data_IF_458120335357
#
_entry.id   IF_458120335357
#
_cell.length_a   1.000
_cell.length_b   1.000
_cell.length_c   1.000
_cell.angle_alpha   90.00
_cell.angle_beta   90.00
_cell.angle_gamma   90.00
#
_symmetry.space_group_name_H-M   'P 1'
#
loop_
_entity.id
_entity.type
_entity.pdbx_description
1 polymer ?
#
# COMPACT_ATOMS: atom_id res chain seq x y z
N UNK A 1 -36.86 -51.17 29.50
CA UNK A 1 -35.75 -50.09 29.16
C UNK A 1 -36.68 -49.54 27.29
N UNK A 2 -36.89 -48.79 27.84
CA UNK A 2 -37.92 -47.55 26.19
C UNK A 2 -37.07 -46.72 26.18
N UNK A 3 -36.28 -46.88 24.60
CA UNK A 3 -35.08 -46.43 23.89
C UNK A 3 -35.88 -45.12 23.46
N UNK A 4 -35.62 -44.15 24.09
CA UNK A 4 -36.32 -42.61 23.55
C UNK A 4 -35.25 -41.94 22.07
N UNK A 5 -35.91 -42.23 20.64
CA UNK A 5 -34.95 -41.29 19.85
C UNK A 5 -35.36 -40.63 19.80
N UNK A 6 -34.09 -39.66 20.01
CA UNK A 6 -33.52 -38.38 19.89
C UNK A 6 -34.60 -37.50 18.55
N UNK A 7 -35.41 -36.98 18.40
CA UNK A 7 -35.67 -36.06 17.32
C UNK A 7 -34.41 -35.66 16.51
N UNK A 8 -34.65 -35.68 15.43
CA UNK A 8 -33.53 -35.46 13.99
C UNK A 8 -33.81 -33.97 14.09
N UNK A 9 -32.31 -33.37 13.99
CA UNK A 9 -32.68 -31.77 14.11
C UNK A 9 -33.57 -31.35 12.55
N UNK A 10 -34.49 -30.74 12.16
CA UNK A 10 -35.07 -30.06 10.84
C UNK A 10 -34.37 -29.68 10.06
N UNK A 11 -34.20 -29.78 8.92
CA UNK A 11 -33.26 -29.15 7.55
C UNK A 11 -33.39 -27.38 7.81
N UNK A 12 -34.19 -26.56 7.87
CA UNK A 12 -34.31 -25.34 8.46
C UNK A 12 -33.56 -24.92 9.67
N UNK A 13 -33.26 -25.55 10.71
CA UNK A 13 -31.85 -25.76 11.95
C UNK A 13 -30.89 -25.99 11.34
N UNK A 14 -30.33 -26.66 10.22
CA UNK A 14 -29.54 -27.11 9.72
C UNK A 14 -28.57 -25.65 8.66
N UNK A 15 -29.69 -25.53 7.89
CA UNK A 15 -29.81 -24.28 7.01
C UNK A 15 -29.11 -22.76 7.75
N UNK A 16 -29.93 -22.84 9.02
CA UNK A 16 -29.74 -21.14 9.34
C UNK A 16 -28.10 -21.38 10.52
N UNK A 17 -27.77 -22.52 11.04
CA UNK A 17 -26.45 -22.86 11.43
C UNK A 17 -25.49 -22.69 10.52
N UNK A 18 -25.30 -23.60 9.19
CA UNK A 18 -24.42 -22.94 7.98
C UNK A 18 -24.16 -21.68 7.88
N UNK A 19 -25.58 -20.64 7.69
CA UNK A 19 -25.27 -19.44 7.17
C UNK A 19 -25.07 -18.79 8.25
N UNK A 20 -25.36 -19.06 9.63
CA UNK A 20 -24.91 -17.98 10.82
C UNK A 20 -23.12 -18.23 10.69
N UNK A 21 -22.49 -19.44 10.55
CA UNK A 21 -21.34 -19.77 10.77
C UNK A 21 -20.54 -19.53 9.70
N UNK A 22 -21.20 -19.22 8.22
CA UNK A 22 -20.56 -18.75 6.78
C UNK A 22 -21.20 -17.18 6.59
N UNK A 23 -21.39 -16.42 7.64
CA UNK A 23 -22.17 -15.10 6.94
C UNK A 23 -20.69 -14.33 7.20
N UNK A 24 -19.68 -14.15 7.85
CA UNK A 24 -18.38 -13.65 7.46
C UNK A 24 -17.79 -13.70 6.20
N UNK A 25 -17.92 -15.05 5.90
CA UNK A 25 -17.17 -15.41 4.34
C UNK A 25 -17.92 -14.96 3.30
N UNK A 26 -19.24 -14.89 3.05
CA UNK A 26 -20.53 -14.72 2.44
C UNK A 26 -20.68 -13.09 2.44
N UNK A 27 -20.29 -12.47 3.27
CA UNK A 27 -20.34 -10.94 3.00
C UNK A 27 -18.44 -10.68 3.02
N UNK A 28 -17.46 -11.47 3.12
CA UNK A 28 -16.59 -11.04 2.19
C UNK A 28 -16.24 -10.87 0.79
N UNK A 29 -17.12 -12.25 0.51
CA UNK A 29 -16.58 -12.38 -0.82
C UNK A 29 -17.98 -11.74 -1.18
N UNK A 30 -18.92 -10.78 -0.82
CA UNK A 30 -19.82 -9.84 -1.87
C UNK A 30 -18.86 -8.43 -1.54
N UNK A 31 -18.35 -8.56 -0.37
CA UNK A 31 -17.80 -7.15 -0.72
C UNK A 31 -16.55 -7.26 -1.41
N UNK A 32 -15.84 -8.11 -1.72
CA UNK A 32 -14.74 -8.46 -2.68
C UNK A 32 -15.25 -8.33 -4.42
N UNK A 33 -16.77 -8.75 -4.28
CA UNK A 33 -17.03 -8.52 -6.01
C UNK A 33 -17.86 -7.33 -6.07
N UNK A 34 -17.97 -6.65 -4.77
CA UNK A 34 -18.29 -5.17 -5.14
C UNK A 34 -16.90 -4.49 -5.04
N UNK A 35 -15.74 -4.77 -5.03
CA UNK A 35 -14.65 -3.66 -5.10
C UNK A 35 -14.18 -4.10 -6.36
N UNK A 36 -14.33 -5.09 -7.23
CA UNK A 36 -13.94 -5.58 -8.32
C UNK A 36 -15.06 -5.15 -9.50
N UNK A 37 -16.28 -4.55 -9.16
CA UNK A 37 -16.59 -4.51 -10.22
C UNK A 37 -16.65 -2.91 -10.73
N UNK A 38 -15.49 -2.02 -10.38
CA UNK A 38 -14.94 -0.85 -11.35
C UNK A 38 -13.49 -1.82 -12.06
N UNK A 39 -12.95 -2.14 -11.24
CA UNK A 39 -11.97 -3.40 -12.07
C UNK A 39 -12.48 -3.57 -13.34
N UNK A 40 -13.25 -4.82 -13.53
CA UNK A 40 -13.88 -5.64 -14.17
C UNK A 40 -14.83 -4.62 -15.13
N UNK A 41 -15.05 -3.38 -15.09
CA UNK A 41 -15.26 -2.71 -16.00
C UNK A 41 -14.51 -1.98 -16.48
N UNK A 42 -13.63 -1.22 -16.20
CA UNK A 42 -12.57 -0.77 -16.89
C UNK A 42 -11.76 -2.14 -17.38
N UNK A 43 -11.83 -2.99 -17.09
CA UNK A 43 -11.02 -4.36 -17.91
C UNK A 43 -11.77 -4.69 -19.41
N UNK A 44 -13.27 -4.49 -18.75
CA UNK A 44 -14.48 -5.08 -19.94
C UNK A 44 -13.75 -3.62 -21.35
N UNK A 45 -14.07 -2.50 -20.96
CA UNK A 45 -14.26 -1.41 -21.28
C UNK A 45 -12.61 -1.42 -22.00
N UNK A 46 -11.42 -1.77 -21.72
CA UNK A 46 -10.62 -1.66 -22.51
C UNK A 46 -10.74 -2.45 -23.99
N UNK A 47 -11.64 -3.16 -23.95
CA UNK A 47 -11.62 -3.42 -25.33
C UNK A 47 -13.15 -2.60 -26.28
N UNK A 48 -13.66 -1.72 -25.49
CA UNK A 48 -14.36 -0.96 -26.44
C UNK A 48 -13.86 -0.42 -27.54
N UNK A 49 -14.54 -0.42 -28.59
CA UNK A 49 -13.89 0.77 -29.96
C UNK A 49 -14.88 2.18 -29.09
N UNK A 50 -14.32 2.95 -28.50
CA UNK A 50 -14.60 4.40 -28.23
C UNK A 50 -13.97 5.46 -28.67
N UNK A 51 -14.78 6.29 -29.33
CA UNK A 51 -15.02 6.99 -29.93
C UNK A 51 -14.81 8.51 -29.67
N UNK A 52 -15.09 9.20 -29.28
CA UNK A 52 -14.66 10.76 -28.22
C UNK A 52 -15.06 10.61 -26.53
N UNK A 53 -15.27 9.12 -26.06
CA UNK A 53 -15.75 8.84 -24.59
C UNK A 53 -15.85 7.36 -24.37
N UNK A 54 -15.13 6.81 -23.85
CA UNK A 54 -15.41 5.27 -23.17
C UNK A 54 -16.24 5.48 -21.83
N UNK A 55 -17.64 6.04 -21.84
CA UNK A 55 -18.92 5.78 -20.83
C UNK A 55 -19.68 4.94 -21.54
N UNK A 56 -19.91 4.66 -22.48
CA UNK A 56 -20.91 3.67 -23.73
C UNK A 56 -19.75 2.22 -24.50
N UNK A 57 -20.20 1.42 -24.36
CA UNK A 57 -20.22 0.09 -24.53
C UNK A 57 -20.28 0.32 -26.99
N UNK A 58 -19.98 0.87 -27.89
CA UNK A 58 -20.18 0.88 -29.08
C UNK A 58 -19.85 -0.58 -29.76
N UNK A 59 -18.68 -0.86 -29.93
CA UNK A 59 -18.57 -2.18 -30.54
C UNK A 59 -17.04 -2.57 -29.94
N UNK A 60 -16.77 -4.00 -29.88
CA UNK A 60 -15.57 -4.58 -29.74
C UNK A 60 -14.42 -4.27 -30.87
N UNK A 61 -13.42 -4.30 -29.84
CA UNK A 61 -12.58 -4.34 -30.50
C UNK A 61 -10.89 -5.07 -30.08
N UNK A 62 -9.85 -5.38 -30.50
CA UNK A 62 -8.85 -5.41 -30.15
C UNK A 62 -7.96 -4.48 -30.44
N UNK A 63 -8.58 -3.44 -30.84
CA UNK A 63 -6.69 -3.04 -31.34
C UNK A 63 -5.94 -1.50 -30.29
N UNK A 64 -7.25 -1.23 -29.21
CA UNK A 64 -6.56 -0.43 -28.19
C UNK A 64 -5.18 -1.70 -27.53
N UNK A 65 -4.95 -3.19 -27.66
CA UNK A 65 -4.65 -3.82 -27.34
C UNK A 65 -3.46 -3.99 -28.00
N UNK A 66 -3.52 -4.21 -29.36
CA UNK A 66 -2.65 -3.69 -30.36
C UNK A 66 -1.03 -2.66 -30.39
N UNK A 67 -2.29 -2.16 -30.15
CA UNK A 67 -1.26 -0.25 -30.19
C UNK A 67 -1.51 0.22 -28.80
N UNK A 68 -1.01 -0.07 -28.01
CA UNK A 68 -0.91 0.53 -26.46
C UNK A 68 -0.39 2.20 -26.81
N UNK A 69 0.24 2.22 -27.26
CA UNK A 69 0.84 3.54 -27.29
C UNK A 69 0.29 4.44 -28.43
N UNK A 70 -0.74 3.87 -29.12
CA UNK A 70 -1.59 4.66 -30.28
C UNK A 70 -2.35 6.42 -30.23
N UNK A 71 -2.43 6.62 -28.98
CA UNK A 71 -3.13 7.47 -27.82
C UNK A 71 -2.18 8.21 -27.80
N UNK A 72 -2.04 9.48 -28.50
CA UNK A 72 -0.59 10.70 -27.53
C UNK A 72 -0.39 10.93 -26.53
N UNK A 73 0.66 10.89 -26.28
CA UNK A 73 1.25 10.77 -25.07
C UNK A 73 1.52 9.54 -23.69
N UNK A 74 0.67 8.78 -24.14
CA UNK A 74 0.05 7.55 -22.97
C UNK A 74 1.23 6.86 -22.60
N UNK A 75 2.34 6.63 -23.50
CA UNK A 75 3.24 5.94 -23.49
C UNK A 75 4.33 6.69 -22.70
N UNK A 76 4.66 8.11 -23.15
CA UNK A 76 5.62 9.21 -22.02
C UNK A 76 5.17 9.07 -21.16
N UNK A 77 3.72 9.14 -20.78
CA UNK A 77 2.98 8.93 -19.14
C UNK A 77 3.26 8.40 -18.51
N UNK A 78 3.41 7.04 -19.43
CA UNK A 78 3.66 5.32 -18.56
C UNK A 78 5.06 5.56 -18.06
N UNK A 79 6.00 5.51 -18.96
CA UNK A 79 7.66 5.60 -18.94
C UNK A 79 7.46 6.71 -17.57
N UNK A 80 7.02 7.50 -17.81
CA UNK A 80 7.19 9.14 -16.27
C UNK A 80 7.41 8.74 -15.25
N UNK A 81 5.37 7.95 -15.33
CA UNK A 81 5.36 7.35 -13.87
C UNK A 81 6.21 6.25 -13.86
N UNK A 82 6.54 5.54 -13.99
CA UNK A 82 7.75 4.29 -14.27
C UNK A 82 8.88 4.76 -13.20
N UNK A 83 9.28 5.91 -13.70
CA UNK A 83 10.31 6.75 -13.67
C UNK A 83 10.44 7.43 -11.67
N UNK A 84 9.22 8.32 -12.09
CA UNK A 84 8.59 8.98 -10.62
C UNK A 84 8.02 7.74 -9.73
N UNK A 85 7.93 6.61 -9.76
CA UNK A 85 7.65 5.04 -9.41
C UNK A 85 8.59 4.77 -8.37
N UNK A 86 9.74 4.45 -9.60
CA UNK A 86 10.96 3.75 -9.11
C UNK A 86 11.52 4.68 -7.71
N UNK A 87 11.99 6.03 -8.68
CA UNK A 87 12.92 6.94 -7.38
C UNK A 87 12.37 7.21 -6.53
N UNK A 88 10.93 7.51 -6.31
CA UNK A 88 10.27 7.63 -5.26
C UNK A 88 10.26 6.38 -4.24
N UNK A 89 9.74 5.20 -4.88
CA UNK A 89 10.29 4.03 -3.71
C UNK A 89 12.03 4.28 -3.31
N UNK A 90 12.84 3.99 -4.24
CA UNK A 90 14.05 4.18 -3.58
C UNK A 90 14.23 5.01 -2.62
N UNK A 91 13.84 6.00 -2.90
CA UNK A 91 14.17 7.30 -1.98
C UNK A 91 13.47 7.48 -0.86
N UNK A 92 12.44 7.06 -0.75
CA UNK A 92 11.42 6.84 0.43
C UNK A 92 11.91 5.68 1.51
N UNK A 93 12.47 4.41 0.42
CA UNK A 93 12.47 3.09 1.03
C UNK A 93 14.16 3.70 2.18
N UNK A 94 15.10 4.62 1.59
CA UNK A 94 16.18 4.79 2.22
C UNK A 94 15.99 5.37 3.21
N UNK A 95 15.22 6.41 3.13
CA UNK A 95 15.07 7.75 4.31
C UNK A 95 14.22 7.07 5.22
N UNK A 96 13.30 6.48 4.92
CA UNK A 96 12.70 5.76 5.82
C UNK A 96 13.04 5.05 6.95
N UNK A 97 13.69 4.19 5.82
CA UNK A 97 14.55 2.91 6.92
C UNK A 97 15.34 3.96 8.10
N UNK A 98 16.25 4.61 7.58
CA UNK A 98 16.83 5.52 8.57
C UNK A 98 15.98 6.07 9.61
N UNK A 99 15.32 6.62 9.31
CA UNK A 99 14.29 7.37 9.94
C UNK A 99 13.51 6.79 11.13
N UNK A 100 13.65 4.71 10.44
CA UNK A 100 12.98 4.46 11.17
C UNK A 100 13.94 4.06 12.86
N UNK A 101 15.10 3.42 12.27
CA UNK A 101 16.20 2.69 12.65
C UNK A 101 16.49 3.94 14.02
N UNK A 102 16.71 5.35 13.76
CA UNK A 102 16.93 6.62 14.56
C UNK A 102 15.73 6.20 15.87
N UNK A 103 14.11 6.25 15.33
CA UNK A 103 13.57 6.44 16.09
C UNK A 103 13.16 5.19 17.29
N UNK A 104 13.58 4.17 16.17
CA UNK A 104 13.56 2.65 16.88
C UNK A 104 14.56 2.74 17.84
N UNK A 105 15.67 3.06 17.86
CA UNK A 105 16.90 2.79 18.73
C UNK A 105 17.14 3.44 19.61
N UNK A 106 16.94 5.00 19.17
CA UNK A 106 17.35 5.90 19.85
C UNK A 106 16.24 6.80 21.01
N UNK A 107 17.29 7.47 21.73
CA UNK A 107 15.66 7.87 22.95
C UNK A 107 16.62 9.45 22.47
N UNK A 108 15.75 10.64 22.06
CA UNK A 108 15.96 11.81 21.88
C UNK A 108 14.75 12.71 22.30
N UNK A 109 14.74 14.08 22.48
CA UNK A 109 13.78 14.89 23.20
C UNK A 109 13.00 15.17 21.48
N UNK A 110 11.86 14.95 21.47
CA UNK A 110 10.74 15.01 20.53
C UNK A 110 10.51 13.56 19.84
N UNK A 111 10.83 12.92 19.91
CA UNK A 111 10.74 11.37 19.36
C UNK A 111 9.23 11.42 19.59
N UNK A 112 7.65 11.78 20.50
CA UNK A 112 6.69 11.72 20.32
C UNK A 112 6.42 12.66 19.15
N UNK A 113 6.43 13.67 19.22
CA UNK A 113 6.44 14.57 18.39
C UNK A 113 6.54 14.44 16.39
N UNK A 114 7.36 13.55 16.52
CA UNK A 114 8.63 12.97 15.05
C UNK A 114 7.34 12.00 14.89
N UNK A 115 6.90 10.99 15.66
CA UNK A 115 5.72 9.58 16.08
C UNK A 115 4.68 10.36 14.96
N UNK A 116 4.31 11.61 16.21
CA UNK A 116 2.91 12.01 15.38
C UNK A 116 2.94 12.68 14.27
N UNK A 117 4.27 13.51 13.78
CA UNK A 117 4.74 14.06 12.64
C UNK A 117 4.71 12.73 11.24
N UNK A 118 5.03 11.62 11.30
CA UNK A 118 5.22 10.74 10.63
C UNK A 118 3.62 9.85 10.37
N UNK A 119 2.62 9.63 11.03
CA UNK A 119 1.46 9.38 11.39
C UNK A 119 0.64 10.07 10.25
N UNK A 120 0.87 11.51 10.14
CA UNK A 120 -0.14 12.66 10.04
C UNK A 120 0.16 12.18 7.96
N UNK A 121 0.51 12.01 7.71
CA UNK A 121 0.16 11.85 6.03
C UNK A 121 -0.68 10.81 6.06
N UNK A 122 -0.21 9.58 6.78
CA UNK A 122 -1.32 8.69 6.46
C UNK A 122 -2.84 8.47 6.86
N UNK A 123 -2.91 9.35 8.29
CA UNK A 123 -4.18 9.64 8.65
C UNK A 123 -4.82 10.70 7.39
N UNK A 124 -4.09 11.59 6.32
CA UNK A 124 -4.78 12.76 5.75
C UNK A 124 -5.55 12.14 4.70
N UNK A 125 -6.34 12.22 3.81
CA UNK A 125 -6.94 12.19 2.72
C UNK A 125 -5.90 12.11 1.76
N UNK A 126 -5.61 11.56 0.96
CA UNK A 126 -4.67 11.37 -0.52
C UNK A 126 -4.83 12.33 -1.03
N UNK A 127 -6.26 12.75 -1.70
CA UNK A 127 -6.50 14.09 -2.39
C UNK A 127 -5.93 15.26 -1.38
N UNK A 128 -6.28 15.38 -0.23
CA UNK A 128 -6.52 16.72 0.59
C UNK A 128 -5.00 16.74 0.67
N UNK A 129 -3.87 16.05 0.94
CA UNK A 129 -2.49 15.86 1.01
C UNK A 129 -2.03 16.55 -0.41
N UNK A 130 -2.10 15.78 -1.50
CA UNK A 130 -1.65 16.63 -3.01
C UNK A 130 -2.38 17.88 -3.52
N UNK A 131 -3.61 18.26 -2.74
CA UNK A 131 -3.98 19.21 -3.77
C UNK A 131 -3.17 19.88 -2.38
N UNK A 132 -2.89 20.52 -1.30
CA UNK A 132 -2.11 20.87 -0.46
C UNK A 132 -1.25 21.43 -0.74
N UNK A 133 -0.02 19.97 -0.93
CA UNK A 133 1.28 20.39 -1.72
C UNK A 133 1.09 21.21 -2.58
N UNK A 134 0.00 21.09 -3.63
CA UNK A 134 0.06 21.98 -5.04
C UNK A 134 -0.20 22.83 -4.30
N UNK A 135 -1.09 23.36 -3.66
CA UNK A 135 -1.27 24.80 -2.62
C UNK A 135 0.28 25.76 -2.73
N UNK A 136 0.93 24.51 -1.69
CA UNK A 136 2.12 25.00 -1.11
C UNK A 136 3.13 24.81 -2.37
N UNK A 137 3.60 25.05 -3.45
CA UNK A 137 4.30 24.58 -4.21
C UNK A 137 4.15 25.83 -4.98
N UNK A 138 2.91 26.04 -5.53
CA UNK A 138 2.24 27.18 -6.58
C UNK A 138 3.15 28.66 -5.30
N UNK A 139 2.36 28.72 -3.81
CA UNK A 139 2.28 29.83 -2.83
C UNK A 139 4.57 30.24 -3.41
N UNK A 140 4.81 28.97 -2.89
CA UNK A 140 6.28 29.68 -2.91
C UNK A 140 6.94 29.58 -4.40
N UNK A 141 6.13 29.68 -5.13
CA UNK A 141 6.63 29.99 -6.54
C UNK A 141 7.71 28.73 -7.30
N UNK A 142 7.57 27.58 -7.16
CA UNK A 142 8.05 26.71 -6.87
C UNK A 142 7.28 26.18 -8.41
N UNK A 143 7.53 25.99 -9.65
CA UNK A 143 6.72 25.03 -10.93
C UNK A 143 6.23 23.42 -10.56
N UNK A 144 5.12 23.41 -10.56
CA UNK A 144 4.72 21.62 -10.72
C UNK A 144 5.17 21.07 -11.67
N UNK A 145 5.98 19.92 -11.70
CA UNK A 145 6.87 19.21 -12.50
C UNK A 145 6.90 17.83 -11.78
N UNK A 146 8.26 17.25 -12.70
CA UNK A 146 8.53 16.05 -12.23
C UNK A 146 9.37 15.53 -10.66
N UNK A 147 10.22 16.52 -10.53
CA UNK A 147 10.65 16.47 -9.00
C UNK A 147 9.65 16.93 -7.89
N UNK A 148 8.47 18.01 -8.00
CA UNK A 148 7.09 18.16 -7.38
C UNK A 148 6.79 16.84 -6.95
N UNK A 149 6.23 16.18 -8.26
CA UNK A 149 5.53 15.04 -8.17
C UNK A 149 6.32 13.70 -7.44
N UNK A 150 7.94 14.13 -7.84
CA UNK A 150 8.45 12.44 -6.86
C UNK A 150 8.55 13.42 -5.47
N UNK A 151 8.97 14.67 -4.98
CA UNK A 151 8.82 15.03 -3.46
C UNK A 151 7.79 14.61 -2.84
N UNK A 152 6.78 15.04 -3.81
CA UNK A 152 5.07 14.47 -2.77
C UNK A 152 4.92 13.04 -2.32
N UNK A 153 5.43 12.43 -3.35
CA UNK A 153 5.87 11.05 -3.18
C UNK A 153 6.63 10.29 -2.23
N UNK A 154 7.56 10.87 -2.00
CA UNK A 154 8.28 10.33 -1.21
C UNK A 154 7.97 10.81 -0.15
N UNK A 155 7.31 12.11 0.30
CA UNK A 155 6.82 12.05 1.46
C UNK A 155 5.81 11.55 2.50
N UNK A 156 4.93 11.15 1.12
CA UNK A 156 3.94 10.15 1.82
C UNK A 156 4.09 8.65 1.81
N UNK A 157 5.57 8.49 0.74
CA UNK A 157 5.69 6.53 0.88
C UNK A 157 6.56 6.38 2.51
N UNK A 158 7.42 7.50 2.64
CA UNK A 158 7.82 7.67 4.07
C UNK A 158 7.39 6.72 5.30
N UNK A 159 6.16 7.81 5.32
CA UNK A 159 5.51 7.56 6.40
C UNK A 159 4.88 5.44 6.35
N UNK A 160 4.85 5.17 5.42
CA UNK A 160 4.66 3.88 5.10
C UNK A 160 5.58 2.65 5.53
N UNK A 161 6.88 3.41 5.02
CA UNK A 161 8.25 2.58 4.91
C UNK A 161 8.27 2.70 6.50
N UNK A 162 8.11 3.84 7.22
CA UNK A 162 8.54 4.06 8.76
C UNK A 162 7.74 3.00 10.00
N UNK A 163 6.40 2.77 9.54
CA UNK A 163 5.73 2.27 10.23
C UNK A 163 6.44 0.71 10.39
N UNK A 164 6.32 0.29 8.84
CA UNK A 164 6.82 -0.91 8.63
C UNK A 164 8.36 -1.42 9.04
N UNK A 165 8.56 -0.88 8.45
CA UNK A 165 10.52 -1.05 9.09
C UNK A 165 10.22 -1.36 10.70
N UNK A 166 10.02 -0.01 11.38
CA UNK A 166 9.73 0.27 12.59
C UNK A 166 8.84 -0.95 13.23
N UNK A 167 8.38 -1.79 12.77
CA UNK A 167 7.35 -3.00 13.41
C UNK A 167 8.42 -4.11 13.09
N UNK A 168 9.02 -4.37 12.25
CA UNK A 168 10.12 -5.26 12.07
C UNK A 168 11.33 -4.77 13.14
N UNK A 169 11.64 -3.84 13.41
CA UNK A 169 12.87 -3.62 14.28
C UNK A 169 12.32 -3.85 15.59
N UNK A 170 11.12 -4.03 15.84
CA UNK A 170 10.22 -3.81 17.54
C UNK A 170 9.86 -5.59 17.30
N UNK A 171 10.09 -6.31 16.55
CA UNK A 171 9.74 -7.41 16.74
C UNK A 171 11.33 -8.80 16.67
N UNK A 172 12.48 -7.96 16.01
CA UNK A 172 13.86 -8.82 16.85
C UNK A 172 14.33 -8.48 17.78
N UNK A 173 14.38 -9.63 18.33
CA UNK A 173 15.23 -10.37 19.72
C UNK A 173 16.42 -9.51 19.42
N UNK A 174 16.94 -9.02 20.67
CA UNK A 174 17.91 -8.07 21.16
C UNK A 174 18.82 -8.57 21.23
N UNK A 175 18.75 -10.26 21.68
CA UNK A 175 19.75 -10.98 22.24
C UNK A 175 20.54 -11.29 20.99
N UNK A 176 20.27 -11.61 19.39
CA UNK A 176 20.98 -11.65 18.34
C UNK A 176 21.84 -10.72 18.27
N UNK A 177 21.80 -9.56 18.11
CA UNK A 177 23.00 -8.56 18.64
C UNK A 177 24.06 -8.63 19.27
N UNK A 178 23.54 -8.48 20.66
CA UNK A 178 24.50 -9.05 21.71
C UNK A 178 25.31 -10.28 21.24
N UNK A 179 24.69 -11.50 21.13
CA UNK A 179 25.56 -12.83 20.48
C UNK A 179 26.23 -12.22 19.46
N UNK A 180 26.34 -11.68 18.64
CA UNK A 180 26.96 -11.33 17.45
C UNK A 180 28.10 -10.55 17.87
N UNK A 181 27.97 -9.12 19.13
CA UNK A 181 29.02 -8.53 19.78
C UNK A 181 29.86 -9.41 20.29
N UNK A 182 29.24 -10.57 21.77
CA UNK A 182 30.51 -11.62 21.95
C UNK A 182 30.97 -12.26 21.12
N UNK A 183 30.43 -12.36 19.70
CA UNK A 183 31.84 -13.23 19.02
C UNK A 183 32.54 -12.15 18.19
N UNK A 184 32.45 -11.27 18.99
CA UNK A 184 33.83 -10.03 18.09
C UNK A 184 33.40 -9.10 17.24
N UNK A 185 32.03 -8.96 16.41
CA UNK A 185 31.43 -8.64 15.67
C UNK A 185 31.80 -6.94 16.16
N UNK A 186 32.14 -5.99 15.16
CA UNK A 186 31.76 -4.31 15.79
C UNK A 186 30.35 -3.98 15.06
N UNK A 187 30.26 -3.02 15.67
CA UNK A 187 28.48 -2.67 15.40
C UNK A 187 27.79 -2.17 13.82
N UNK A 188 29.38 -2.12 12.66
CA UNK A 188 28.88 -2.29 11.61
C UNK A 188 28.92 -3.29 11.19
N UNK A 189 29.34 -4.42 11.63
CA UNK A 189 29.42 -5.87 11.37
C UNK A 189 27.94 -6.26 11.41
N UNK A 190 27.45 -6.32 13.01
CA UNK A 190 26.56 -6.51 14.00
C UNK A 190 25.34 -6.34 12.78
N UNK A 191 25.26 -4.57 12.62
CA UNK A 191 24.53 -4.46 11.21
C UNK A 191 24.02 -5.09 10.09
N UNK A 192 24.95 -5.19 10.04
CA UNK A 192 25.27 -5.83 8.09
C UNK A 192 25.07 -7.56 7.94
N UNK A 193 25.60 -7.67 8.88
CA UNK A 193 25.12 -9.63 8.98
C UNK A 193 24.08 -9.63 10.21
N UNK A 194 23.78 -9.36 10.78
CA UNK A 194 22.23 -9.86 11.29
C UNK A 194 21.53 -8.95 11.40
N UNK A 195 21.70 -7.70 11.70
CA UNK A 195 20.05 -6.88 11.83
C UNK A 195 19.89 -6.03 10.44
N UNK A 196 20.36 -6.17 9.15
CA UNK A 196 20.10 -5.79 7.93
C UNK A 196 19.26 -7.07 7.35
N UNK A 197 19.90 -8.28 7.20
CA UNK A 197 19.38 -9.54 6.87
C UNK A 197 18.13 -9.66 7.46
N UNK A 198 17.75 -9.65 8.65
CA UNK A 198 16.53 -10.15 9.54
C UNK A 198 15.28 -8.82 9.37
#
# INVERSE_FOLDING_TARGET
>A
MTMTSAPMPSLRHRTSRWFSRNLIRIYAGLAFIYLFIPVAYTFAFSFNNAGKSNLVWQSFTLDNWKNPCGAPQVCESVVNSLKIGVLSTVLATILGTMIAFAIGRHKFKGRTTTNILIFLPMATPEVVLGASLLAMFLNLRINPGFWTIVIAHVMFCISFVVVTVKARIASLDPKLEQAAMDLYANERETFRYVTLPL
#
